data_IF_378384749085
#
_entry.id   IF_378384749085
#
_cell.length_a   1.000
_cell.length_b   1.000
_cell.length_c   1.000
_cell.angle_alpha   90.00
_cell.angle_beta   90.00
_cell.angle_gamma   90.00
#
_symmetry.space_group_name_H-M   'P 1'
#
loop_
_entity.id
_entity.type
_entity.pdbx_description
1 polymer ?
#
# COMPACT_ATOMS: atom_id res chain seq x y z
N UNK A 1 7.17 -1.28 15.24
CA UNK A 1 6.85 -2.16 13.67
C UNK A 1 7.40 -3.06 13.50
N UNK A 2 8.49 -3.08 12.80
CA UNK A 2 9.61 -4.38 12.43
C UNK A 2 9.87 -5.45 13.46
N UNK A 3 9.97 -4.31 14.81
CA UNK A 3 10.49 -5.40 15.59
C UNK A 3 9.61 -6.53 16.54
N UNK A 4 8.51 -5.66 15.95
CA UNK A 4 7.46 -6.83 16.65
C UNK A 4 6.52 -7.45 15.66
N UNK A 5 6.61 -6.84 14.49
CA UNK A 5 6.15 -8.52 13.60
C UNK A 5 7.05 -9.33 13.21
N UNK A 6 8.22 -9.31 13.45
CA UNK A 6 9.47 -10.33 13.46
C UNK A 6 9.06 -10.88 14.62
N UNK A 7 8.90 -10.89 16.06
CA UNK A 7 8.35 -11.66 16.89
C UNK A 7 7.06 -12.24 16.89
N UNK A 8 6.23 -11.71 16.06
CA UNK A 8 5.14 -12.05 16.16
C UNK A 8 5.00 -13.23 14.94
N UNK A 9 6.03 -13.27 13.99
CA UNK A 9 5.43 -13.77 13.12
C UNK A 9 5.80 -15.10 12.72
N UNK A 10 5.00 -15.98 12.19
CA UNK A 10 5.40 -17.78 12.19
C UNK A 10 5.69 -17.90 10.75
N UNK A 11 5.85 -17.24 9.64
CA UNK A 11 6.03 -17.10 8.28
C UNK A 11 5.05 -16.92 7.42
N UNK A 12 4.84 -16.61 6.37
CA UNK A 12 3.79 -16.36 5.05
C UNK A 12 2.65 -15.00 5.77
N UNK A 13 2.74 -14.15 6.84
CA UNK A 13 2.13 -13.37 6.94
C UNK A 13 2.59 -12.11 6.74
N UNK A 14 1.10 -11.13 6.12
CA UNK A 14 1.69 -9.83 6.10
C UNK A 14 1.15 -9.27 7.52
N UNK A 15 2.21 -7.94 7.87
CA UNK A 15 1.23 -7.49 8.56
C UNK A 15 1.09 -6.02 8.50
N UNK A 16 0.21 -5.08 8.70
CA UNK A 16 -0.19 -4.03 8.03
C UNK A 16 -0.09 -2.83 9.57
N UNK A 17 0.14 -2.00 9.57
CA UNK A 17 0.08 -0.65 10.23
C UNK A 17 -1.41 0.33 10.41
N UNK A 18 -2.11 0.38 11.35
CA UNK A 18 -2.98 1.83 11.25
C UNK A 18 -2.23 2.94 11.10
N UNK A 19 -2.11 3.19 10.09
CA UNK A 19 -1.08 4.71 9.76
C UNK A 19 -2.02 6.03 10.28
N UNK A 20 -3.56 5.64 10.69
CA UNK A 20 -4.46 6.87 11.35
C UNK A 20 -4.73 7.72 9.93
N UNK A 21 -4.75 9.15 10.23
CA UNK A 21 -5.24 9.66 9.02
C UNK A 21 -4.55 10.40 7.96
N UNK A 22 -4.73 10.18 6.48
CA UNK A 22 -4.00 10.68 5.73
C UNK A 22 -3.32 12.13 5.94
N UNK A 23 -2.19 12.11 5.52
CA UNK A 23 -1.27 13.48 5.59
C UNK A 23 -0.84 13.80 4.27
N UNK A 24 -0.93 15.60 3.97
CA UNK A 24 -1.24 16.08 2.88
C UNK A 24 0.57 16.36 3.07
N UNK A 25 1.61 16.33 1.38
CA UNK A 25 3.05 16.53 1.43
C UNK A 25 3.26 17.94 1.84
N UNK A 26 2.03 18.97 1.23
CA UNK A 26 2.64 20.62 1.07
C UNK A 26 1.97 20.74 2.63
N UNK A 27 1.19 20.34 3.61
CA UNK A 27 1.32 20.57 4.76
C UNK A 27 2.80 20.13 5.40
N UNK A 28 2.68 18.38 5.41
CA UNK A 28 4.30 18.21 6.28
C UNK A 28 5.89 18.95 6.33
N UNK A 29 5.27 19.46 4.44
CA UNK A 29 6.34 20.61 4.12
C UNK A 29 6.28 22.19 4.82
N UNK A 30 5.63 22.46 4.72
CA UNK A 30 4.95 23.71 5.84
C UNK A 30 5.35 23.28 6.71
N UNK A 31 4.55 22.08 8.13
CA UNK A 31 5.25 22.10 9.03
C UNK A 31 6.90 21.91 9.52
N UNK A 32 7.60 21.34 8.06
CA UNK A 32 9.32 21.17 8.36
C UNK A 32 9.84 22.53 8.47
N UNK A 33 8.87 23.54 7.66
CA UNK A 33 9.44 24.90 7.53
C UNK A 33 9.65 25.72 8.63
N UNK A 34 8.26 25.57 9.15
CA UNK A 34 7.56 26.12 10.78
C UNK A 34 8.61 25.40 11.63
N UNK A 35 9.12 24.39 11.83
CA UNK A 35 9.82 23.65 13.33
C UNK A 35 11.23 23.69 12.81
N UNK A 36 11.70 24.15 12.00
CA UNK A 36 13.31 24.81 11.50
C UNK A 36 13.43 26.61 12.05
N UNK A 37 12.27 26.71 12.22
CA UNK A 37 12.10 28.44 12.89
C UNK A 37 11.79 29.98 11.65
N UNK A 38 11.59 28.88 10.91
CA UNK A 38 11.75 29.76 9.67
C UNK A 38 10.13 30.13 8.98
N UNK A 39 9.52 31.33 8.13
CA UNK A 39 8.10 31.21 7.44
C UNK A 39 8.66 30.64 6.17
N UNK A 40 7.55 30.20 5.66
CA UNK A 40 7.25 29.86 4.25
C UNK A 40 8.09 30.49 2.97
N UNK A 41 8.09 32.06 3.70
CA UNK A 41 8.51 32.81 2.38
C UNK A 41 10.32 33.24 2.41
N UNK A 42 10.68 32.37 3.78
CA UNK A 42 12.07 32.71 4.03
C UNK A 42 12.69 31.11 3.39
N UNK A 43 12.04 29.98 2.04
CA UNK A 43 12.42 29.03 1.98
C UNK A 43 11.66 29.26 -0.06
N UNK A 44 10.50 29.16 0.31
CA UNK A 44 9.67 29.05 -0.45
C UNK A 44 9.26 27.28 -0.61
N UNK A 45 8.06 27.31 -1.52
CA UNK A 45 7.83 25.95 -1.88
C UNK A 45 7.43 25.86 -3.35
N UNK A 46 8.36 24.82 -4.42
CA UNK A 46 8.02 24.84 -6.05
C UNK A 46 7.75 23.48 -6.20
N UNK A 47 7.00 23.55 -6.77
CA UNK A 47 6.05 22.14 -7.53
C UNK A 47 6.72 21.53 -8.49
N UNK A 48 7.29 20.42 -8.41
CA UNK A 48 8.17 19.89 -9.41
C UNK A 48 7.16 18.75 -10.56
N UNK A 49 5.85 18.67 -10.05
CA UNK A 49 5.05 17.87 -10.67
C UNK A 49 5.40 16.49 -9.91
N UNK A 50 4.67 15.48 -10.67
CA UNK A 50 4.46 14.05 -10.32
C UNK A 50 5.78 13.11 -11.14
N UNK A 51 6.66 12.51 -10.90
CA UNK A 51 7.67 11.58 -11.24
C UNK A 51 6.71 10.37 -12.05
N UNK A 52 7.32 9.87 -13.30
CA UNK A 52 6.66 8.80 -13.82
C UNK A 52 6.41 7.31 -12.56
N UNK A 53 5.46 7.07 -12.33
CA UNK A 53 5.11 6.14 -11.93
C UNK A 53 5.03 6.17 -10.43
N UNK A 54 4.79 7.47 -9.85
CA UNK A 54 3.96 7.80 -8.35
C UNK A 54 2.48 7.85 -8.24
N UNK A 55 2.23 7.91 -7.20
CA UNK A 55 0.76 7.60 -7.10
C UNK A 55 0.59 8.72 -6.22
N UNK A 56 -0.51 9.68 -6.53
CA UNK A 56 -0.97 10.73 -6.10
C UNK A 56 -1.77 10.54 -4.58
N UNK A 57 -2.27 9.42 -4.30
CA UNK A 57 -2.31 8.60 -2.88
C UNK A 57 -1.88 7.39 -2.83
N UNK A 58 -1.90 7.01 -1.85
CA UNK A 58 -1.44 5.53 -1.04
C UNK A 58 -3.16 4.99 -0.70
N UNK A 59 -3.25 3.76 -0.95
CA UNK A 59 -4.29 3.14 -0.46
C UNK A 59 -3.49 2.23 0.72
N UNK A 60 -4.54 2.27 1.50
CA UNK A 60 -4.42 1.21 2.94
C UNK A 60 -4.84 -0.02 2.28
N UNK A 61 -4.74 -0.98 2.70
CA UNK A 61 -4.91 -2.44 2.34
C UNK A 61 -6.85 -2.60 2.59
N UNK A 62 -7.05 -3.11 1.23
CA UNK A 62 -8.57 -3.27 1.63
C UNK A 62 -9.66 -3.52 2.74
N UNK A 63 -10.61 -3.84 2.86
CA UNK A 63 -11.29 -4.58 3.91
C UNK A 63 -11.08 -5.85 4.29
N UNK A 64 -11.14 -6.50 3.01
CA UNK A 64 -11.18 -7.45 2.37
C UNK A 64 -9.74 -8.69 2.53
N UNK A 65 -9.17 -7.35 2.11
CA UNK A 65 -7.36 -7.65 2.41
C UNK A 65 -7.06 -8.15 4.03
N UNK A 66 -6.93 -7.72 5.20
CA UNK A 66 -7.17 -7.32 6.11
C UNK A 66 -8.14 -8.19 7.49
N UNK A 67 -7.54 -9.03 7.99
CA UNK A 67 -8.27 -9.50 8.97
C UNK A 67 -8.81 -8.88 9.84
N UNK A 68 -9.69 -9.04 10.60
CA UNK A 68 -10.63 -7.96 11.63
C UNK A 68 -10.38 -7.79 12.62
N UNK A 69 -9.12 -8.96 12.77
CA UNK A 69 -8.96 -8.71 14.13
C UNK A 69 -7.27 -8.36 14.07
N UNK A 70 -7.15 -7.34 15.53
CA UNK A 70 -5.62 -6.61 15.77
C UNK A 70 -4.76 -7.67 16.05
N UNK A 71 -4.07 -7.54 15.79
CA UNK A 71 -2.69 -8.68 16.62
C UNK A 71 -2.50 -7.64 17.71
N UNK A 72 -1.76 -6.71 17.61
CA UNK A 72 -1.90 -5.58 18.45
C UNK A 72 -2.51 -4.56 18.16
N UNK A 73 -1.73 -3.34 19.32
CA UNK A 73 -2.86 -1.79 19.05
C UNK A 73 -2.13 -1.68 17.94
N UNK A 74 -2.84 -1.20 16.61
CA UNK A 74 -2.69 -0.92 15.58
C UNK A 74 -2.36 -1.66 14.58
N UNK A 75 -2.23 -3.00 14.80
CA UNK A 75 -1.31 -3.79 14.07
C UNK A 75 -2.45 -4.83 13.56
N UNK A 76 -2.60 -4.80 12.44
CA UNK A 76 -3.62 -5.73 12.12
C UNK A 76 -2.20 -6.69 10.75
N UNK A 77 -3.18 -8.28 10.41
CA UNK A 77 -2.49 -9.53 9.89
C UNK A 77 -3.31 -9.25 8.57
N UNK A 78 -2.82 -8.98 7.43
CA UNK A 78 -3.01 -9.20 6.17
C UNK A 78 -3.51 -10.37 5.95
N UNK A 79 -4.49 -10.91 4.96
CA UNK A 79 -5.11 -11.87 4.21
C UNK A 79 -4.22 -11.88 3.13
N UNK A 80 -3.01 -13.39 2.85
CA UNK A 80 -2.75 -13.58 1.85
C UNK A 80 -3.12 -14.80 1.17
N UNK A 81 -3.64 -14.95 0.21
CA UNK A 81 -4.05 -15.92 -1.07
C UNK A 81 -2.96 -17.13 -1.38
N UNK A 82 -2.50 -18.31 -0.42
CA UNK A 82 -1.51 -18.86 -1.00
C UNK A 82 -1.79 -19.54 -2.51
N UNK A 83 -1.32 -19.70 -3.39
CA UNK A 83 -1.25 -20.24 -4.80
C UNK A 83 -0.47 -21.46 -4.24
N UNK A 84 -0.61 -22.26 -5.05
CA UNK A 84 0.40 -23.89 -5.55
C UNK A 84 0.93 -23.49 -6.87
N UNK A 85 2.41 -23.97 -7.10
CA UNK A 85 2.91 -23.80 -8.26
C UNK A 85 2.00 -24.31 -9.29
N UNK A 86 1.47 -24.78 -9.26
CA UNK A 86 0.20 -25.98 -10.47
C UNK A 86 -0.93 -24.68 -10.86
N UNK A 87 -1.40 -24.08 -9.37
CA UNK A 87 -2.17 -23.60 -9.77
C UNK A 87 -1.88 -21.63 -10.51
N UNK A 88 -0.22 -21.59 -10.15
CA UNK A 88 -0.02 -20.23 -10.60
C UNK A 88 0.49 -20.78 -12.46
N UNK A 89 0.93 -21.57 -12.49
CA UNK A 89 1.21 -21.88 -13.95
C UNK A 89 0.38 -22.72 -14.89
N UNK A 90 -0.90 -22.68 -14.22
CA UNK A 90 -2.33 -22.86 -14.83
C UNK A 90 -2.84 -21.61 -15.55
N UNK A 91 -2.50 -20.42 -14.43
CA UNK A 91 -2.70 -18.84 -14.43
C UNK A 91 -2.28 -18.31 -15.81
N UNK A 92 -0.83 -18.37 -15.65
CA UNK A 92 0.28 -17.80 -16.23
C UNK A 92 -0.09 -18.45 -17.73
N UNK A 93 -0.56 -19.32 -17.76
CA UNK A 93 -0.71 -20.67 -19.30
C UNK A 93 -2.02 -19.94 -19.75
N UNK A 94 -3.55 -19.36 -19.20
CA UNK A 94 -3.96 -18.80 -19.28
C UNK A 94 -4.19 -17.60 -20.25
N UNK A 95 -2.89 -16.72 -19.32
CA UNK A 95 -2.62 -15.45 -20.00
C UNK A 95 -2.28 -15.73 -21.01
N UNK A 96 -0.82 -16.47 -21.42
CA UNK A 96 -0.20 -16.44 -22.26
C UNK A 96 -0.99 -17.01 -23.46
N UNK A 97 -1.76 -17.38 -23.70
CA UNK A 97 -2.71 -18.34 -24.37
C UNK A 97 -3.72 -17.22 -24.62
N UNK A 98 -4.01 -15.89 -24.34
CA UNK A 98 -4.81 -15.14 -24.37
C UNK A 98 -6.10 -14.93 -23.77
N UNK A 99 -6.42 -16.17 -23.14
CA UNK A 99 -7.47 -16.76 -22.45
C UNK A 99 -8.10 -15.63 -21.38
N UNK A 100 -6.83 -15.00 -21.08
CA UNK A 100 -7.38 -14.27 -19.66
C UNK A 100 -6.77 -13.29 -20.01
N UNK A 101 -7.14 -11.83 -20.05
CA UNK A 101 -6.20 -10.70 -20.29
C UNK A 101 -5.63 -10.03 -19.03
N UNK A 102 -4.07 -9.83 -19.41
CA UNK A 102 -3.55 -9.14 -18.39
C UNK A 102 -3.52 -8.03 -17.61
N UNK A 103 -4.22 -7.24 -17.85
CA UNK A 103 -4.97 -6.18 -17.17
C UNK A 103 -6.24 -6.75 -16.67
N UNK A 104 -6.68 -7.49 -16.84
CA UNK A 104 -8.18 -8.06 -16.34
C UNK A 104 -7.87 -8.92 -14.65
N UNK A 105 -6.47 -9.98 -15.28
CA UNK A 105 -6.44 -10.68 -14.36
C UNK A 105 -5.73 -9.62 -12.82
N UNK A 106 -5.16 -8.90 -12.77
CA UNK A 106 -4.37 -7.90 -12.34
C UNK A 106 -5.31 -7.21 -11.49
N UNK A 107 -6.63 -6.28 -12.36
CA UNK A 107 -7.53 -5.60 -11.72
C UNK A 107 -8.47 -6.47 -11.38
N UNK A 108 -8.22 -8.06 -11.71
CA UNK A 108 -9.89 -8.90 -10.42
C UNK A 108 -9.26 -9.27 -9.13
N UNK A 109 -7.55 -9.18 -8.82
CA UNK A 109 -7.29 -8.70 -7.89
C UNK A 109 -7.24 -7.54 -7.39
N UNK A 110 -7.52 -6.26 -8.21
CA UNK A 110 -7.79 -5.20 -7.63
C UNK A 110 -8.80 -4.52 -8.28
N UNK A 111 -9.91 -4.99 -7.36
CA UNK A 111 -11.09 -4.72 -7.90
C UNK A 111 -11.47 -3.21 -7.32
N UNK A 112 -10.57 -2.14 -7.58
CA UNK A 112 -10.41 -0.90 -6.62
C UNK A 112 -10.14 0.21 -7.24
N UNK A 113 -10.34 0.22 -8.68
CA UNK A 113 -10.52 1.11 -9.94
C UNK A 113 -11.23 1.89 -10.01
N UNK A 114 -12.35 2.03 -9.73
CA UNK A 114 -13.65 2.25 -9.86
C UNK A 114 -14.22 3.23 -8.14
N UNK A 115 -13.47 4.14 -8.02
CA UNK A 115 -14.60 5.31 -6.99
C UNK A 115 -13.71 6.67 -7.20
#
# INVERSE_FOLDING_TARGET
MVLQAGALAKGGEIFVLDMGEPVKIVDLAKNLIHLSGKKEEDIGIEFSGVRPGEKLFEELLNEDEIHPDQVYEKIYRGKSKVYTNSELLLKVNRITNGEIDVVDFVNRSDSYFEA
#
